data_IF_520567367351
#
_entry.id   IF_520567367351
#
_cell.length_a   1.000
_cell.length_b   1.000
_cell.length_c   1.000
_cell.angle_alpha   90.00
_cell.angle_beta   90.00
_cell.angle_gamma   90.00
#
_symmetry.space_group_name_H-M   'P 1'
#
loop_
_entity.id
_entity.type
_entity.pdbx_description
1 polymer ?
#
# COMPACT_ATOMS: atom_id res chain seq x y z
N UNK A 1 -42.22 -25.22 -12.70
CA UNK A 1 -41.59 -23.62 -13.50
C UNK A 1 -40.06 -23.88 -13.78
N UNK A 2 -39.95 -23.84 -14.96
CA UNK A 2 -38.48 -24.11 -15.72
C UNK A 2 -37.25 -23.12 -15.42
N UNK A 3 -36.39 -23.84 -15.02
CA UNK A 3 -35.15 -23.11 -15.00
C UNK A 3 -34.67 -22.61 -15.62
N UNK A 4 -34.38 -20.68 -15.96
CA UNK A 4 -33.59 -20.45 -16.89
C UNK A 4 -32.08 -20.47 -16.23
N UNK A 5 -30.82 -20.86 -16.90
CA UNK A 5 -29.67 -20.51 -16.68
C UNK A 5 -29.54 -19.33 -16.79
N UNK A 6 -28.71 -18.53 -15.98
CA UNK A 6 -28.55 -17.25 -16.53
C UNK A 6 -27.34 -17.06 -17.88
N UNK A 7 -27.36 -16.13 -18.55
CA UNK A 7 -26.40 -16.13 -19.71
C UNK A 7 -24.82 -15.73 -19.12
N UNK A 8 -24.40 -16.37 -19.74
CA UNK A 8 -23.04 -15.93 -19.44
C UNK A 8 -22.27 -15.10 -20.42
N UNK A 9 -22.21 -13.98 -20.49
CA UNK A 9 -21.53 -13.25 -21.74
C UNK A 9 -19.89 -13.57 -21.68
N UNK A 10 -19.31 -14.34 -23.06
CA UNK A 10 -17.46 -13.92 -22.92
C UNK A 10 -17.17 -13.09 -22.55
N UNK A 11 -16.09 -12.84 -21.68
CA UNK A 11 -15.45 -12.14 -21.36
C UNK A 11 -14.42 -12.21 -22.66
N UNK A 12 -14.87 -10.45 -23.46
CA UNK A 12 -13.78 -10.16 -24.67
C UNK A 12 -12.74 -9.44 -23.42
N UNK A 13 -11.24 -9.91 -23.82
CA UNK A 13 -10.12 -9.45 -23.67
C UNK A 13 -9.78 -8.22 -24.32
N UNK A 14 -9.31 -7.19 -23.98
CA UNK A 14 -8.93 -5.90 -25.08
C UNK A 14 -7.90 -6.42 -25.85
N UNK A 15 -8.29 -5.96 -27.54
CA UNK A 15 -7.20 -6.34 -28.51
C UNK A 15 -5.72 -5.68 -28.01
N UNK A 16 -4.62 -5.85 -28.84
CA UNK A 16 -3.25 -5.15 -28.75
C UNK A 16 -3.53 -3.53 -29.08
N UNK A 17 -4.12 -2.90 -29.90
CA UNK A 17 -4.65 -1.86 -29.83
C UNK A 17 -5.52 -0.93 -29.12
N UNK A 18 -6.20 -1.40 -28.38
CA UNK A 18 -7.29 -1.07 -27.65
C UNK A 18 -5.96 -1.01 -25.91
N UNK A 19 -5.18 -2.36 -25.88
CA UNK A 19 -4.12 -2.05 -25.06
C UNK A 19 -2.94 -0.54 -24.75
N UNK A 20 -2.37 -0.79 -26.31
CA UNK A 20 -1.59 0.18 -26.49
C UNK A 20 -2.35 1.67 -26.11
N UNK A 21 -3.67 2.23 -26.57
CA UNK A 21 -4.22 3.22 -26.07
C UNK A 21 -4.99 3.56 -24.90
N UNK A 22 -4.89 2.21 -23.71
CA UNK A 22 -4.85 2.58 -22.92
C UNK A 22 -3.76 3.38 -21.96
N UNK A 23 -2.90 2.12 -22.70
CA UNK A 23 -1.13 2.95 -21.74
C UNK A 23 -0.66 3.93 -22.63
N UNK A 24 -1.52 4.45 -23.46
CA UNK A 24 -1.20 5.97 -23.83
C UNK A 24 -1.89 6.95 -22.97
N UNK A 25 -3.35 6.29 -22.84
CA UNK A 25 -4.35 7.36 -21.85
C UNK A 25 -4.00 7.63 -20.44
N UNK A 26 -3.31 6.44 -19.93
CA UNK A 26 -2.41 5.96 -18.67
C UNK A 26 -1.12 7.02 -18.60
N UNK A 27 -0.66 7.36 -19.61
CA UNK A 27 0.62 7.45 -20.23
C UNK A 27 0.44 9.40 -19.51
N UNK A 28 -0.92 9.65 -20.32
CA UNK A 28 -1.19 11.25 -20.23
C UNK A 28 -1.76 11.42 -18.77
N UNK A 29 -2.33 10.63 -18.05
CA UNK A 29 -2.85 10.76 -16.63
C UNK A 29 -1.83 10.60 -15.23
N UNK A 30 -0.17 10.30 -15.43
CA UNK A 30 0.27 10.12 -14.35
C UNK A 30 1.13 11.44 -14.52
N UNK A 31 1.17 12.11 -12.90
CA UNK A 31 1.62 12.57 -12.09
C UNK A 31 3.63 11.72 -12.49
N UNK A 32 4.28 12.80 -12.10
CA UNK A 32 5.39 12.48 -12.08
C UNK A 32 5.61 11.19 -10.61
N UNK A 33 5.51 10.03 -11.23
CA UNK A 33 5.86 8.94 -10.35
C UNK A 33 7.83 9.18 -9.94
N UNK A 34 8.25 8.93 -8.87
CA UNK A 34 9.16 8.80 -8.48
C UNK A 34 10.19 7.77 -9.05
N UNK A 35 10.71 7.58 -10.13
CA UNK A 35 11.54 6.47 -10.84
C UNK A 35 12.35 5.88 -9.68
N UNK A 36 11.90 4.08 -9.71
CA UNK A 36 13.12 3.67 -7.84
C UNK A 36 13.46 2.36 -9.13
N UNK A 37 14.58 2.21 -8.30
CA UNK A 37 15.18 0.97 -9.48
C UNK A 37 14.32 -0.30 -9.03
N UNK A 38 14.10 -0.48 -8.22
CA UNK A 38 13.13 -1.68 -7.94
C UNK A 38 11.40 -1.75 -8.39
N UNK A 39 11.03 -0.89 -9.48
CA UNK A 39 9.79 -1.08 -9.73
C UNK A 39 8.92 -2.07 -10.79
N UNK A 40 8.02 -2.48 -10.63
CA UNK A 40 7.75 -3.29 -11.94
C UNK A 40 6.09 -3.01 -12.43
N UNK A 41 5.83 -2.97 -14.09
CA UNK A 41 4.73 -2.99 -13.51
C UNK A 41 3.68 -3.70 -12.89
N UNK A 42 2.63 -2.67 -12.02
CA UNK A 42 1.79 -3.62 -11.57
C UNK A 42 2.30 -4.33 -10.42
N UNK A 43 3.80 -4.31 -9.80
CA UNK A 43 3.61 -5.27 -8.70
C UNK A 43 4.49 -4.00 -7.96
N UNK A 44 4.24 -4.18 -6.18
CA UNK A 44 5.05 -3.25 -5.43
C UNK A 44 5.83 -3.94 -4.09
N UNK A 45 7.26 -3.90 -4.91
CA UNK A 45 7.93 -4.33 -4.16
C UNK A 45 8.68 -3.67 -2.84
N UNK A 46 9.16 -4.02 -2.11
CA UNK A 46 8.95 -3.52 -0.53
C UNK A 46 9.49 -4.70 0.31
N UNK A 47 10.06 -3.86 1.97
CA UNK A 47 10.24 -5.48 2.89
C UNK A 47 9.65 -4.88 3.84
N UNK A 48 9.28 -5.69 5.06
CA UNK A 48 8.73 -5.73 6.41
C UNK A 48 9.32 -4.45 7.51
N UNK A 49 10.37 -4.15 6.87
CA UNK A 49 11.01 -2.73 7.57
C UNK A 49 11.23 -1.48 7.06
N UNK A 50 11.44 -0.17 7.02
CA UNK A 50 12.61 0.40 6.66
C UNK A 50 13.66 0.87 7.72
N UNK A 51 13.56 0.08 9.20
CA UNK A 51 14.50 0.43 10.15
C UNK A 51 14.99 -1.00 10.39
N UNK A 52 16.33 -1.53 10.14
CA UNK A 52 17.02 -2.91 11.21
C UNK A 52 18.25 -2.84 11.26
N UNK A 53 18.58 -3.28 12.15
CA UNK A 53 20.31 -3.42 12.19
C UNK A 53 21.12 -3.99 11.19
N UNK A 54 22.10 -3.36 10.94
CA UNK A 54 23.10 -3.83 9.44
C UNK A 54 22.72 -2.79 8.47
N UNK A 55 21.64 -1.91 8.42
CA UNK A 55 21.10 -1.41 7.24
C UNK A 55 22.66 -0.40 6.88
N UNK A 56 23.15 0.05 8.04
CA UNK A 56 23.73 1.64 7.75
C UNK A 56 24.94 1.22 7.39
N UNK A 57 25.18 1.67 5.76
CA UNK A 57 26.36 1.10 5.25
C UNK A 57 26.03 0.26 3.86
N UNK A 58 25.22 -0.66 4.20
CA UNK A 58 24.77 -2.06 3.49
C UNK A 58 23.54 -1.11 2.44
N UNK A 59 22.43 -0.68 2.59
CA UNK A 59 21.82 0.05 2.07
C UNK A 59 21.55 0.98 2.45
N UNK A 60 22.05 2.04 3.42
CA UNK A 60 21.87 3.23 3.55
C UNK A 60 23.21 3.86 3.62
N UNK A 61 22.83 4.90 2.93
CA UNK A 61 25.04 5.43 3.00
C UNK A 61 25.11 5.95 4.37
N UNK A 62 27.01 5.46 4.03
CA UNK A 62 27.56 5.66 5.72
C UNK A 62 27.17 6.94 6.54
N UNK A 63 26.47 6.94 7.56
CA UNK A 63 26.80 8.28 8.30
C UNK A 63 25.54 8.88 7.99
N UNK A 64 24.23 8.20 7.51
CA UNK A 64 23.16 8.80 6.98
C UNK A 64 22.67 8.68 8.51
N UNK A 65 21.61 9.87 9.02
CA UNK A 65 20.69 9.84 10.32
C UNK A 65 19.83 8.77 10.21
N UNK A 66 19.06 8.51 11.23
CA UNK A 66 17.72 7.41 11.22
C UNK A 66 17.31 8.34 11.00
N UNK A 67 16.98 9.39 11.12
CA UNK A 67 15.26 10.25 11.01
C UNK A 67 15.86 10.75 9.08
N UNK A 68 16.36 10.10 8.88
CA UNK A 68 15.89 10.67 7.08
C UNK A 68 15.49 8.94 6.11
N UNK A 69 16.09 7.73 6.83
CA UNK A 69 15.84 6.32 6.20
C UNK A 69 14.38 6.19 5.66
N UNK A 70 13.32 6.62 5.85
CA UNK A 70 12.31 6.42 5.28
C UNK A 70 12.30 7.30 3.91
N UNK A 71 12.75 8.75 3.98
CA UNK A 71 12.72 9.39 2.75
C UNK A 71 13.75 8.89 1.54
N UNK A 72 14.89 8.09 2.10
CA UNK A 72 15.77 7.75 0.88
C UNK A 72 15.45 5.90 0.99
N UNK A 73 14.79 5.53 1.66
CA UNK A 73 13.81 4.38 1.10
C UNK A 73 12.79 4.38 0.39
N UNK A 74 11.71 5.31 0.32
CA UNK A 74 10.60 5.27 -0.31
C UNK A 74 11.06 5.99 -2.12
N UNK A 75 12.72 6.89 -1.93
CA UNK A 75 13.37 6.38 -3.43
C UNK A 75 13.61 4.98 -4.34
N UNK A 76 14.28 3.79 -3.31
CA UNK A 76 14.25 2.80 -3.96
C UNK A 76 13.31 1.90 -4.05
N UNK A 77 12.15 1.78 -2.64
CA UNK A 77 10.70 1.31 -3.18
C UNK A 77 10.09 1.64 -2.90
N UNK A 78 8.60 1.10 -3.73
CA UNK A 78 7.28 1.00 -4.08
C UNK A 78 6.37 1.57 -2.15
N UNK A 79 6.78 0.93 -1.66
CA UNK A 79 6.14 0.23 -0.58
C UNK A 79 6.87 -0.78 0.69
N UNK A 80 6.41 -0.26 1.69
CA UNK A 80 6.73 -0.83 3.05
C UNK A 80 6.09 -1.88 4.22
N UNK A 81 6.09 -2.92 4.66
CA UNK A 81 5.45 -3.75 5.62
C UNK A 81 5.70 -2.40 6.66
N UNK A 82 4.75 -2.33 7.53
CA UNK A 82 5.24 -1.70 8.85
C UNK A 82 4.47 -2.92 10.31
N UNK A 83 5.78 -3.44 10.49
CA UNK A 83 5.23 -4.69 11.69
C UNK A 83 5.42 -4.27 13.01
N UNK A 84 6.06 -2.71 13.26
CA UNK A 84 5.78 -2.29 14.58
C UNK A 84 4.09 -1.78 15.15
N UNK A 85 3.49 -1.67 14.30
CA UNK A 85 2.21 -1.72 14.45
C UNK A 85 1.50 -2.64 15.33
N UNK A 86 2.01 -3.88 14.92
CA UNK A 86 1.18 -5.41 15.70
C UNK A 86 1.47 -5.18 16.98
N UNK A 87 2.55 -4.45 17.61
CA UNK A 87 2.79 -4.00 19.25
C UNK A 87 2.31 -2.42 20.09
N UNK A 88 2.08 -1.92 18.73
CA UNK A 88 1.68 -0.30 18.87
C UNK A 88 1.01 0.31 18.14
N UNK A 89 0.08 0.87 18.63
CA UNK A 89 -0.69 1.60 17.53
C UNK A 89 0.59 2.99 17.14
N UNK A 90 0.66 3.17 16.20
CA UNK A 90 1.63 4.63 15.67
C UNK A 90 0.63 5.61 16.01
N UNK A 91 0.93 6.78 16.79
CA UNK A 91 0.38 8.49 16.93
C UNK A 91 -0.27 8.72 15.55
N UNK A 92 -0.92 9.54 15.01
CA UNK A 92 -1.05 10.40 14.32
C UNK A 92 -0.13 11.59 13.89
N UNK A 93 0.56 12.05 14.58
CA UNK A 93 2.15 12.61 14.74
C UNK A 93 3.03 11.92 13.85
N UNK A 94 3.14 10.59 13.94
CA UNK A 94 4.03 9.90 13.47
C UNK A 94 3.48 9.12 12.37
N UNK A 95 2.31 9.25 11.82
CA UNK A 95 1.68 8.46 10.63
C UNK A 95 1.72 9.62 9.97
N UNK A 96 1.22 11.31 9.99
CA UNK A 96 1.78 12.62 9.11
C UNK A 96 3.10 12.59 8.67
N UNK A 97 3.98 12.27 9.54
CA UNK A 97 5.11 12.56 9.62
C UNK A 97 5.80 11.40 8.46
N UNK A 98 5.30 9.90 8.56
CA UNK A 98 5.53 9.28 7.01
C UNK A 98 4.85 9.87 6.31
N UNK A 99 3.49 10.35 6.01
CA UNK A 99 2.91 10.66 4.77
C UNK A 99 3.96 11.92 3.71
N UNK A 100 4.97 13.05 5.11
CA UNK A 100 5.21 13.88 4.53
C UNK A 100 6.62 13.96 4.27
N UNK A 101 6.76 12.68 4.28
CA UNK A 101 8.40 12.05 3.90
C UNK A 101 8.06 10.74 2.57
N UNK A 102 7.46 10.54 1.97
CA UNK A 102 7.13 10.03 1.19
C UNK A 102 6.66 10.40 0.26
N UNK A 103 6.65 10.24 -1.45
CA UNK A 103 6.04 10.35 -2.17
C UNK A 103 4.54 10.13 -2.21
N UNK A 104 3.97 10.56 -2.83
CA UNK A 104 2.33 10.87 -2.85
C UNK A 104 1.74 9.10 -3.54
N UNK A 105 2.50 8.55 -4.05
CA UNK A 105 2.98 7.11 -4.70
C UNK A 105 2.96 5.97 -3.93
N UNK A 106 3.47 6.20 -3.05
CA UNK A 106 4.65 5.15 -1.77
C UNK A 106 3.40 4.60 -1.08
N UNK A 107 3.09 3.36 -1.12
CA UNK A 107 1.99 3.09 -0.05
C UNK A 107 2.28 2.34 0.99
N UNK A 108 2.18 2.48 2.41
CA UNK A 108 2.28 1.50 3.33
C UNK A 108 0.99 0.61 3.80
N UNK A 109 1.91 -1.13 3.84
CA UNK A 109 1.31 -1.99 4.34
C UNK A 109 1.27 -1.99 6.10
N UNK A 110 0.35 -1.59 6.49
CA UNK A 110 0.17 -1.82 8.39
C UNK A 110 -0.28 -2.73 8.80
N UNK A 111 0.39 -3.62 9.89
CA UNK A 111 0.42 -4.67 9.99
C UNK A 111 -0.98 -4.41 11.32
N UNK A 112 -1.97 -5.08 11.60
CA UNK A 112 -3.03 -5.17 11.80
C UNK A 112 -2.08 -5.33 13.60
N UNK A 113 -2.75 -4.25 14.63
CA UNK A 113 -2.30 -4.96 15.67
C UNK A 113 -2.94 -6.15 16.54
N UNK A 114 -1.52 -6.90 17.59
CA UNK A 114 -2.06 -7.72 18.24
C UNK A 114 -3.09 -8.41 18.67
N UNK A 115 -3.53 -7.02 19.50
CA UNK A 115 -4.97 -6.96 20.33
C UNK A 115 -6.23 -7.66 19.44
N UNK A 116 -5.78 -7.55 18.18
CA UNK A 116 -7.04 -7.49 17.03
C UNK A 116 -7.27 -8.88 16.68
N UNK A 117 -5.89 -9.21 16.52
CA UNK A 117 -5.41 -10.81 15.64
C UNK A 117 -5.30 -12.00 16.71
N UNK A 118 -4.68 -11.42 17.87
CA UNK A 118 -4.22 -12.50 18.98
C UNK A 118 -4.91 -13.03 20.08
N UNK A 119 -5.54 -11.48 20.04
CA UNK A 119 -6.02 -11.30 21.99
C UNK A 119 -7.28 -11.51 21.41
N UNK A 120 -8.33 -10.56 21.09
CA UNK A 120 -9.55 -10.77 20.63
C UNK A 120 -9.92 -11.90 19.75
N UNK A 121 -9.17 -12.14 18.44
CA UNK A 121 -9.13 -13.22 17.43
C UNK A 121 -10.05 -12.56 16.88
N UNK A 122 -10.25 -11.56 16.31
CA UNK A 122 -11.43 -10.63 15.78
C UNK A 122 -12.76 -10.69 16.17
N UNK A 123 -13.01 -10.91 17.34
CA UNK A 123 -14.25 -10.65 18.45
C UNK A 123 -13.98 -9.49 18.89
N UNK A 124 -15.54 -9.16 18.76
CA UNK A 124 -15.46 -7.38 19.63
C UNK A 124 -14.64 -6.69 19.34
N UNK A 125 -13.88 -6.46 18.03
CA UNK A 125 -12.63 -5.44 18.16
C UNK A 125 -13.01 -4.59 17.48
N UNK A 126 -14.08 -3.64 16.85
CA UNK A 126 -14.09 -2.68 16.35
C UNK A 126 -13.83 -1.32 17.36
N UNK A 127 -13.72 -1.32 18.38
CA UNK A 127 -13.06 -0.40 18.94
C UNK A 127 -11.37 0.20 18.68
N UNK A 128 -10.57 -1.15 18.86
CA UNK A 128 -9.47 -0.92 18.04
C UNK A 128 -9.11 -0.30 16.49
N UNK A 129 -10.36 -0.65 16.07
CA UNK A 129 -10.29 -0.24 14.58
C UNK A 129 -10.95 0.64 14.61
N UNK A 130 -11.55 1.26 15.18
CA UNK A 130 -11.98 2.69 15.57
C UNK A 130 -11.03 3.83 16.59
N UNK A 131 -9.87 3.89 15.64
CA UNK A 131 -8.56 4.83 15.87
C UNK A 131 -9.41 6.56 15.13
N UNK A 132 -10.05 7.19 15.55
CA UNK A 132 -10.74 8.49 15.24
C UNK A 132 -9.27 9.23 14.33
N UNK A 133 -7.91 8.52 14.39
CA UNK A 133 -6.52 8.82 14.06
C UNK A 133 -5.93 8.42 13.10
N UNK A 134 -6.35 7.54 12.55
CA UNK A 134 -6.01 6.56 11.37
C UNK A 134 -7.12 7.67 10.24
N UNK A 135 -6.69 8.26 9.39
CA UNK A 135 -6.81 9.22 8.51
C UNK A 135 -7.95 8.01 7.68
N UNK A 136 -8.62 8.30 6.99
CA UNK A 136 -9.56 7.23 6.62
C UNK A 136 -8.57 6.69 5.00
N UNK A 137 -7.85 7.83 4.70
CA UNK A 137 -7.13 7.51 3.11
C UNK A 137 -5.77 6.55 3.88
N UNK A 138 -4.89 6.49 5.06
CA UNK A 138 -4.04 5.24 5.16
C UNK A 138 -4.95 3.81 5.20
N UNK A 139 -5.65 3.66 5.29
CA UNK A 139 -6.51 2.49 5.24
C UNK A 139 -7.68 2.48 4.63
N UNK A 140 -7.31 2.72 2.77
CA UNK A 140 -8.16 2.80 2.09
C UNK A 140 -8.05 0.91 1.66
N UNK A 141 -8.87 0.07 1.78
CA UNK A 141 -9.19 -1.27 1.57
C UNK A 141 -9.36 -1.49 0.22
N UNK A 142 -10.10 -0.03 0.04
CA UNK A 142 -10.77 0.36 -1.34
C UNK A 142 -10.23 -0.33 -2.63
N UNK A 143 -8.15 0.23 -2.58
CA UNK A 143 -7.50 0.17 -3.59
C UNK A 143 -7.33 -0.86 -4.09
N UNK A 144 -7.90 -2.31 -4.14
CA UNK A 144 -7.92 -4.36 -3.86
C UNK A 144 -9.42 -4.13 -4.36
N UNK A 145 -9.94 -3.81 -5.10
CA UNK A 145 -11.45 -3.90 -5.56
C UNK A 145 -11.52 -3.48 -7.13
N UNK A 146 -11.23 -4.87 -8.15
CA UNK A 146 -11.11 -4.38 -9.37
C UNK A 146 -12.66 -4.88 -9.35
N UNK A 147 -13.75 -4.77 -8.75
CA UNK A 147 -15.28 -4.35 -8.52
C UNK A 147 -16.11 -3.85 -7.40
N UNK A 148 -15.38 -2.48 -7.50
CA UNK A 148 -16.45 -1.52 -7.22
C UNK A 148 -17.40 -0.66 -7.75
N UNK A 149 -18.07 -1.32 -8.69
CA UNK A 149 -18.89 -0.72 -9.59
C UNK A 149 -20.27 -1.76 -10.13
N UNK A 150 -20.19 -2.60 -9.01
CA UNK A 150 -21.56 -3.38 -9.16
C UNK A 150 -22.39 -3.27 -8.04
N UNK A 151 -23.16 -2.80 -7.66
CA UNK A 151 -24.91 -2.11 -6.62
C UNK A 151 -24.12 -1.56 -5.94
#
# INVERSE_FOLDING_TARGET
MKSQRPKIEPIRNPTLFEMEKLDTAAELTRQPRVERPYSLPGILLGTSAFTANGWEGSFYPPGMKSRDFLSYYATQFATVEVDSTFYRCPSPNTVKNWAARTPEDFIFSVKVPQVITHEKVLVDCDSEFVIDHLNPQVFEFDRWSPFSSIR
#
